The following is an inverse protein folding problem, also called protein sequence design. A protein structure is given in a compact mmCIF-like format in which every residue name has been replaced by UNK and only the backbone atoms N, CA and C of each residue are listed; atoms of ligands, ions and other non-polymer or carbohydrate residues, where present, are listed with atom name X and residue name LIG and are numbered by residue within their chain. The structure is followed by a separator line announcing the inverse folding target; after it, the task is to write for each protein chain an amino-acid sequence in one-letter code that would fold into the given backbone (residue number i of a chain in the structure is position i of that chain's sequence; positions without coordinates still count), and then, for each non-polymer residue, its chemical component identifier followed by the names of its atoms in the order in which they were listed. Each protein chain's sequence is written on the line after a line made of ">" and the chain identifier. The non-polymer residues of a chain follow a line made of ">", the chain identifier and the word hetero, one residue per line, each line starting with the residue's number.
data_IF_618827484093
#
_entry.id   IF_618827484093
#
_cell.length_a   1.000
_cell.length_b   1.000
_cell.length_c   1.000
_cell.angle_alpha   90.00
_cell.angle_beta   90.00
_cell.angle_gamma   90.00
#
_symmetry.space_group_name_H-M   'P 1'
#
loop_
_entity.id
_entity.type
_entity.pdbx_description
1 polymer ?
#
# COMPACT_ATOMS: atom_id res chain seq x y z
N UNK A 1 -21.55 -15.67 -28.87
CA UNK A 1 -20.66 -14.51 -27.79
C UNK A 1 -21.24 -14.40 -26.77
N UNK A 2 -21.27 -14.83 -25.51
CA UNK A 2 -21.12 -14.67 -24.69
C UNK A 2 -20.32 -13.98 -23.68
N UNK A 3 -19.99 -13.07 -23.56
CA UNK A 3 -19.37 -12.14 -22.41
C UNK A 3 -19.23 -12.30 -21.01
N UNK A 4 -18.39 -13.09 -20.55
CA UNK A 4 -18.41 -13.58 -19.35
C UNK A 4 -18.18 -12.67 -18.38
N UNK A 5 -19.18 -11.54 -17.76
CA UNK A 5 -19.55 -10.79 -16.53
C UNK A 5 -19.29 -11.54 -15.39
N UNK A 6 -18.90 -12.45 -14.88
CA UNK A 6 -19.05 -13.02 -13.71
C UNK A 6 -18.21 -12.83 -12.79
N UNK A 7 -16.73 -12.20 -13.00
CA UNK A 7 -15.85 -11.83 -11.69
C UNK A 7 -14.82 -10.49 -12.25
N UNK A 8 -15.85 -9.08 -12.71
CA UNK A 8 -14.52 -7.70 -12.78
C UNK A 8 -13.66 -8.01 -11.75
N UNK A 9 -13.63 -7.94 -10.76
CA UNK A 9 -13.40 -8.03 -9.47
C UNK A 9 -12.00 -8.63 -9.15
N UNK A 10 -12.21 -9.93 -9.28
CA UNK A 10 -11.12 -11.21 -9.09
C UNK A 10 -10.06 -10.93 -10.63
N UNK A 11 -10.16 -10.24 -11.44
CA UNK A 11 -9.28 -10.01 -12.67
C UNK A 11 -8.51 -9.26 -12.39
N UNK A 12 -9.02 -8.13 -11.60
CA UNK A 12 -8.54 -6.83 -10.97
C UNK A 12 -7.27 -7.30 -10.05
N UNK A 13 -7.90 -7.83 -9.08
CA UNK A 13 -6.80 -8.22 -7.97
C UNK A 13 -5.81 -8.96 -8.45
N UNK A 14 -6.22 -10.15 -9.02
CA UNK A 14 -5.12 -10.71 -9.78
C UNK A 14 -3.71 -10.31 -10.27
N UNK A 15 -4.84 -9.18 -11.14
CA UNK A 15 -3.17 -8.37 -12.00
C UNK A 15 -2.41 -7.51 -10.88
N UNK A 16 -3.45 -6.79 -9.78
CA UNK A 16 -2.67 -6.15 -9.02
C UNK A 16 -1.53 -7.49 -8.34
N UNK A 17 -1.92 -8.27 -7.99
CA UNK A 17 -0.64 -9.22 -7.15
C UNK A 17 0.20 -9.52 -8.59
N UNK A 18 0.28 -9.96 -9.52
CA UNK A 18 1.31 -9.82 -10.32
C UNK A 18 2.31 -8.33 -11.01
N UNK A 19 1.53 -7.95 -10.89
CA UNK A 19 2.28 -6.23 -11.07
C UNK A 19 2.93 -6.21 -9.32
N UNK A 20 2.29 -6.05 -8.34
CA UNK A 20 3.41 -6.01 -7.28
C UNK A 20 4.50 -6.91 -6.83
N UNK A 21 3.92 -8.07 -7.79
CA UNK A 21 5.42 -9.57 -7.63
C UNK A 21 6.35 -9.17 -8.42
N UNK A 22 5.98 -8.59 -10.24
CA UNK A 22 7.00 -8.05 -11.03
C UNK A 22 7.74 -6.85 -10.22
N UNK A 23 7.17 -5.93 -9.61
CA UNK A 23 7.79 -5.05 -9.39
C UNK A 23 9.08 -5.46 -7.84
N UNK A 24 8.83 -5.97 -6.75
CA UNK A 24 9.31 -6.53 -6.39
C UNK A 24 10.37 -7.11 -6.85
N UNK A 25 10.49 -7.96 -7.85
CA UNK A 25 11.72 -8.34 -8.77
C UNK A 25 12.77 -7.91 -9.19
N UNK A 26 11.96 -6.44 -9.12
CA UNK A 26 13.03 -5.50 -10.25
C UNK A 26 13.47 -4.82 -9.43
N UNK A 27 13.16 -4.28 -8.02
CA UNK A 27 13.90 -3.45 -6.50
C UNK A 27 13.16 -3.54 -5.45
N UNK A 28 14.07 -2.90 -4.86
CA UNK A 28 13.09 -2.97 -3.06
C UNK A 28 12.48 -2.27 -2.84
N UNK A 29 11.49 -2.34 -1.69
CA UNK A 29 10.04 -1.60 -1.36
C UNK A 29 10.69 -0.24 -0.85
N UNK A 30 10.43 0.53 -1.37
CA UNK A 30 10.90 2.11 -1.42
C UNK A 30 10.12 2.33 0.27
N UNK A 31 10.85 3.15 0.87
CA UNK A 31 9.60 3.76 2.34
C UNK A 31 10.42 4.67 3.12
N UNK A 32 9.32 5.68 3.27
CA UNK A 32 9.73 7.02 4.30
C UNK A 32 10.92 6.86 5.09
N UNK A 33 11.84 7.29 5.23
CA UNK A 33 12.98 7.27 6.65
C UNK A 33 12.14 7.91 7.66
N UNK A 34 12.99 8.25 8.91
CA UNK A 34 12.56 8.34 10.38
C UNK A 34 12.74 10.18 9.97
N UNK A 35 13.87 10.45 9.04
CA UNK A 35 14.32 11.80 9.03
C UNK A 35 13.05 12.49 8.08
N UNK A 36 12.77 11.83 7.19
CA UNK A 36 11.38 12.53 6.46
C UNK A 36 10.54 12.34 7.24
N UNK A 37 10.04 11.34 7.76
CA UNK A 37 8.76 11.40 8.72
C UNK A 37 8.87 12.35 10.02
N UNK A 38 9.97 13.16 10.35
CA UNK A 38 10.40 13.75 11.62
C UNK A 38 9.55 12.61 12.98
N UNK A 39 9.66 11.65 13.27
CA UNK A 39 8.86 11.02 14.02
C UNK A 39 9.49 11.72 15.72
N UNK A 40 11.08 12.30 15.64
CA UNK A 40 10.89 13.09 16.99
C UNK A 40 10.46 14.00 17.31
N UNK A 41 9.10 14.70 15.89
CA UNK A 41 8.46 15.78 16.09
C UNK A 41 7.42 16.28 16.09
N UNK A 42 6.58 14.87 15.31
CA UNK A 42 5.90 14.53 14.85
C UNK A 42 4.90 13.40 15.62
N UNK A 43 3.48 14.28 16.14
CA UNK A 43 2.81 12.46 17.01
C UNK A 43 2.40 11.63 15.42
N UNK A 44 2.82 10.02 16.00
CA UNK A 44 2.26 9.02 15.20
C UNK A 44 0.78 8.52 15.82
N UNK A 45 -0.13 8.80 14.74
CA UNK A 45 -1.54 8.20 15.43
C UNK A 45 -1.44 6.45 14.76
N UNK A 46 -2.21 5.75 15.53
CA UNK A 46 -1.99 4.14 15.44
C UNK A 46 -3.69 3.79 14.72
N UNK A 47 -3.85 3.26 14.44
CA UNK A 47 -5.10 2.70 14.16
C UNK A 47 -5.42 1.32 15.12
N UNK A 48 -6.46 1.33 15.59
CA UNK A 48 -7.27 0.24 16.45
C UNK A 48 -6.91 -1.14 15.78
N UNK A 49 -6.10 -1.85 16.44
CA UNK A 49 -6.06 -3.21 16.39
C UNK A 49 -7.18 -3.90 15.09
N UNK A 50 -8.35 -3.64 16.21
CA UNK A 50 -9.50 -4.16 15.35
C UNK A 50 -10.38 -3.64 14.39
N UNK A 51 -10.00 -2.16 14.00
CA UNK A 51 -10.61 -1.38 12.80
C UNK A 51 -9.56 -1.61 11.36
N UNK A 52 -10.29 -2.79 10.24
CA UNK A 52 -9.70 -2.62 9.43
C UNK A 52 -10.31 -1.56 8.39
N UNK A 53 -9.04 -0.59 8.80
CA UNK A 53 -8.83 0.69 7.80
C UNK A 53 -8.41 0.55 6.29
N UNK A 54 -8.92 0.13 5.27
CA UNK A 54 -8.40 -0.30 3.82
C UNK A 54 -8.05 1.30 2.94
N UNK A 55 -7.16 1.13 2.11
CA UNK A 55 -7.20 2.54 1.56
C UNK A 55 -6.56 1.41 -0.38
N UNK A 56 -6.14 2.58 -1.06
CA UNK A 56 -5.16 2.35 -2.13
C UNK A 56 -4.20 3.49 -1.92
N UNK A 57 -2.50 2.78 -2.68
CA UNK A 57 -1.53 3.59 -2.68
C UNK A 57 -0.84 3.76 -3.84
N UNK A 58 -0.09 4.40 -3.84
CA UNK A 58 1.36 4.26 -4.75
C UNK A 58 2.19 3.87 -4.65
N UNK A 59 2.34 2.84 -4.38
CA UNK A 59 3.97 1.95 -4.06
C UNK A 59 5.07 2.13 -5.15
N UNK A 60 6.47 2.34 -4.53
CA UNK A 60 7.33 2.65 -5.65
C UNK A 60 8.44 1.42 -5.19
N UNK A 61 8.67 0.28 -6.26
CA UNK A 61 9.64 -0.94 -6.14
C UNK A 61 10.91 -0.17 -6.79
N UNK A 62 12.14 0.02 -6.46
CA UNK A 62 13.14 0.82 -7.30
C UNK A 62 13.25 2.07 -7.52
N UNK A 63 12.84 1.57 -9.09
CA UNK A 63 11.80 2.78 -10.57
C UNK A 63 10.53 2.45 -10.95
N UNK A 64 9.95 1.38 -9.91
CA UNK A 64 8.70 1.14 -10.55
C UNK A 64 7.48 0.70 -9.53
N UNK A 65 6.76 2.16 -10.20
CA UNK A 65 5.47 2.54 -9.46
C UNK A 65 4.43 1.30 -10.04
N UNK A 66 3.71 1.01 -8.45
CA UNK A 66 2.78 0.19 -8.45
C UNK A 66 1.06 0.79 -7.94
N UNK A 67 0.02 1.09 -8.49
CA UNK A 67 -1.42 0.70 -7.50
C UNK A 67 -1.62 0.05 -6.70
N UNK A 68 -2.14 -0.24 -4.98
CA UNK A 68 -2.53 -1.15 -5.40
C UNK A 68 -3.33 -0.81 -3.73
N UNK A 69 -4.66 -1.70 -3.75
CA UNK A 69 -4.62 -2.10 -1.59
C UNK A 69 -3.94 -2.30 -0.77
N UNK A 70 -4.03 -1.70 -0.03
CA UNK A 70 -3.34 -1.75 1.46
C UNK A 70 -3.93 -1.23 2.64
N UNK A 71 -3.77 -2.03 3.49
CA UNK A 71 -4.26 -1.58 4.60
C UNK A 71 -3.42 -0.53 5.57
N UNK A 72 -4.11 0.40 6.03
CA UNK A 72 -3.88 1.67 6.96
C UNK A 72 -3.25 0.96 8.18
N UNK A 73 -2.45 0.92 8.78
CA UNK A 73 -1.66 0.75 10.23
C UNK A 73 -1.74 2.03 11.20
N UNK A 74 -1.21 3.10 10.34
CA UNK A 74 -1.12 4.46 10.82
C UNK A 74 -0.80 5.46 10.61
N UNK A 75 -0.08 6.87 11.13
CA UNK A 75 -0.54 7.95 10.22
C UNK A 75 0.40 8.98 11.14
N UNK A 76 0.95 10.35 10.19
CA UNK A 76 0.93 11.09 10.60
C UNK A 76 0.12 12.54 10.04
N UNK A 77 0.51 13.64 10.51
CA UNK A 77 -0.15 14.84 9.49
C UNK A 77 0.54 14.76 8.01
N UNK A 78 1.71 14.16 7.59
CA UNK A 78 1.80 14.21 6.74
C UNK A 78 1.95 12.96 5.86
N UNK A 79 2.12 11.85 6.56
CA UNK A 79 2.61 10.47 5.57
C UNK A 79 2.10 9.44 6.83
N UNK A 80 1.34 8.30 5.39
CA UNK A 80 0.74 6.99 6.43
C UNK A 80 1.52 5.66 6.26
N UNK A 81 1.39 4.69 7.26
CA UNK A 81 2.11 4.08 7.69
C UNK A 81 0.95 2.68 6.70
N UNK A 82 1.03 1.79 5.88
CA UNK A 82 0.54 0.93 5.03
C UNK A 82 1.25 -0.31 5.32
N UNK A 83 0.82 -1.42 4.91
CA UNK A 83 0.85 -2.88 4.92
C UNK A 83 -0.11 -3.44 3.66
N UNK A 84 0.67 -3.77 3.17
CA UNK A 84 0.34 -4.96 2.18
C UNK A 84 0.76 -6.84 1.87
N UNK A 85 0.51 -7.58 1.16
CA UNK A 85 1.12 -8.86 1.31
C UNK A 85 1.19 -9.09 -0.35
N UNK A 86 2.57 -9.64 -0.57
CA UNK A 86 2.89 -10.21 -1.60
C UNK A 86 3.90 -11.67 -1.34
N UNK A 87 2.96 -12.49 -2.18
CA UNK A 87 2.78 -14.35 -1.94
C UNK A 87 2.91 -14.65 -0.58
N UNK A 88 2.00 -14.20 0.16
CA UNK A 88 1.99 -14.81 1.72
C UNK A 88 2.83 -13.55 2.31
N UNK A 89 4.06 -12.77 2.37
CA UNK A 89 4.43 -12.19 2.83
C UNK A 89 4.11 -10.94 3.04
N UNK A 90 3.95 -10.50 4.77
CA UNK A 90 3.31 -9.16 4.71
C UNK A 90 4.54 -7.76 4.43
N UNK A 91 4.09 -7.03 3.79
CA UNK A 91 5.13 -5.43 3.50
C UNK A 91 4.42 -4.59 3.95
N UNK A 92 5.67 -3.71 4.53
CA UNK A 92 5.28 -2.86 5.41
C UNK A 92 6.20 -1.35 4.99
N UNK A 93 5.24 -0.27 4.66
CA UNK A 93 6.16 0.88 4.20
C UNK A 93 5.27 2.23 4.82
N UNK A 94 6.30 3.20 4.87
CA UNK A 94 5.35 4.87 5.00
C UNK A 94 5.89 5.13 3.76
N UNK A 95 4.65 5.89 3.21
CA UNK A 95 4.10 7.25 1.80
C UNK A 95 3.83 8.40 2.45
N UNK A 96 3.77 9.36 1.77
CA UNK A 96 3.62 10.58 1.77
C UNK A 96 1.65 10.70 1.52
N UNK A 97 1.21 11.59 2.48
CA UNK A 97 -0.41 11.32 2.70
C UNK A 97 -0.71 11.42 1.02
N UNK A 98 -0.14 12.33 0.17
CA UNK A 98 -0.86 12.11 -1.29
C UNK A 98 -0.97 11.25 -2.07
N UNK A 99 0.11 9.88 -1.84
CA UNK A 99 -0.02 8.89 -2.61
C UNK A 99 -0.71 8.34 -2.03
N UNK A 100 -1.63 8.25 -0.93
CA UNK A 100 -2.34 7.32 -0.52
C UNK A 100 -3.66 7.65 -0.59
N UNK A 101 -4.87 7.13 -0.75
CA UNK A 101 -6.10 7.25 -0.89
C UNK A 101 -7.08 6.33 0.19
N UNK A 102 -7.63 6.62 1.08
CA UNK A 102 -8.56 5.96 2.04
C UNK A 102 -10.12 5.47 1.51
N UNK A 103 -9.80 4.41 1.73
CA UNK A 103 -11.85 3.93 1.46
C UNK A 103 -12.26 4.05 2.26
N UNK A 104 -13.79 4.87 1.76
CA UNK A 104 -14.47 5.05 2.88
C UNK A 104 -15.49 3.82 3.33
#
# INVERSE_FOLDING_TARGET
>A
MGSNRRYPEHGAKLMEHRDLRTAAQKGELQTLTAIQLGLDRTPVTIAPEKTHIAGTAWLRFGTIDVHAEVRIERWTDRAVGVSFEIDGRPMRCWLWQGAVTFKE
#
